data_IF_842964196384
#
_entry.id   IF_842964196384
#
_cell.length_a   1.000
_cell.length_b   1.000
_cell.length_c   1.000
_cell.angle_alpha   90.00
_cell.angle_beta   90.00
_cell.angle_gamma   90.00
#
_symmetry.space_group_name_H-M   'P 1'
#
loop_
_entity.id
_entity.type
_entity.pdbx_description
1 polymer ?
#
# COMPACT_ATOMS: atom_id res chain seq x y z
N UNK A 1 2.71 -64.81 -9.89
CA UNK A 1 2.11 -64.73 -8.55
C UNK A 1 1.75 -63.85 -7.62
N UNK A 2 2.76 -63.48 -7.03
CA UNK A 2 2.85 -62.63 -6.43
C UNK A 2 3.39 -60.94 -6.74
N UNK A 3 4.31 -61.03 -7.59
CA UNK A 3 4.45 -60.36 -8.76
C UNK A 3 3.76 -59.57 -9.06
N UNK A 4 2.46 -59.91 -9.46
CA UNK A 4 1.14 -59.31 -9.80
C UNK A 4 1.09 -57.79 -8.12
N UNK A 5 1.22 -58.17 -7.44
CA UNK A 5 1.14 -57.41 -6.46
C UNK A 5 2.26 -56.33 -6.19
N UNK A 6 3.04 -56.39 -6.16
CA UNK A 6 4.02 -55.57 -6.36
C UNK A 6 4.26 -54.14 -7.53
N UNK A 7 3.92 -54.65 -8.69
CA UNK A 7 2.95 -53.66 -9.59
C UNK A 7 2.61 -52.15 -9.14
N UNK A 8 1.01 -52.67 -8.39
CA UNK A 8 0.44 -51.62 -8.07
C UNK A 8 0.54 -50.68 -7.04
N UNK A 9 1.25 -51.22 -6.27
CA UNK A 9 2.06 -50.68 -4.70
C UNK A 9 2.67 -49.41 -5.23
N UNK A 10 3.53 -49.74 -6.17
CA UNK A 10 4.49 -48.72 -6.33
C UNK A 10 3.83 -47.65 -7.37
N UNK A 11 2.38 -47.85 -8.33
CA UNK A 11 2.45 -46.62 -8.92
C UNK A 11 1.70 -45.33 -8.00
N UNK A 12 0.84 -46.21 -6.93
CA UNK A 12 0.23 -45.08 -5.84
C UNK A 12 1.64 -43.93 -4.86
N UNK A 13 2.12 -44.52 -4.67
CA UNK A 13 3.36 -44.01 -4.45
C UNK A 13 3.70 -42.55 -4.92
N UNK A 14 4.71 -42.91 -5.91
CA UNK A 14 5.11 -42.03 -6.73
C UNK A 14 3.88 -40.72 -6.81
N UNK A 15 2.79 -41.13 -7.50
CA UNK A 15 1.82 -40.49 -7.77
C UNK A 15 1.49 -39.38 -6.50
N UNK A 16 1.17 -39.89 -5.50
CA UNK A 16 1.44 -39.51 -4.17
C UNK A 16 2.26 -38.26 -3.69
N UNK A 17 3.66 -38.55 -4.16
CA UNK A 17 5.01 -37.97 -4.31
C UNK A 17 4.61 -36.55 -5.11
N UNK A 18 4.50 -37.00 -6.49
CA UNK A 18 4.42 -35.99 -7.16
C UNK A 18 3.54 -34.64 -6.75
N UNK A 19 2.18 -35.16 -6.47
CA UNK A 19 1.21 -34.05 -6.04
C UNK A 19 1.74 -33.16 -4.71
N UNK A 20 1.67 -34.12 -4.27
CA UNK A 20 2.30 -33.02 -2.92
C UNK A 20 3.60 -31.94 -2.81
N UNK A 21 4.72 -32.50 -3.88
CA UNK A 21 5.90 -31.57 -4.31
C UNK A 21 4.41 -30.58 -5.41
N UNK A 22 4.23 -30.63 -5.85
CA UNK A 22 3.67 -29.78 -7.11
C UNK A 22 2.30 -28.93 -5.58
N UNK A 23 1.70 -29.19 -4.83
CA UNK A 23 0.82 -28.50 -4.13
C UNK A 23 1.66 -27.35 -3.37
N UNK A 24 2.78 -28.01 -2.73
CA UNK A 24 3.72 -27.44 -2.20
C UNK A 24 4.61 -26.16 -2.75
N UNK A 25 5.38 -26.29 -3.70
CA UNK A 25 5.84 -25.19 -3.97
C UNK A 25 4.65 -24.44 -4.72
N UNK A 26 3.49 -24.41 -4.99
CA UNK A 26 2.63 -23.63 -6.05
C UNK A 26 1.86 -22.54 -4.59
N UNK A 27 1.73 -23.29 -3.45
CA UNK A 27 1.39 -22.20 -2.21
C UNK A 27 2.20 -21.35 -1.72
N UNK A 28 3.39 -21.99 -1.55
CA UNK A 28 4.56 -21.04 -0.71
C UNK A 28 4.97 -19.89 -1.54
N UNK A 29 5.44 -19.75 -2.71
CA UNK A 29 6.10 -19.03 -3.68
C UNK A 29 5.02 -17.79 -3.54
N UNK A 30 3.77 -18.06 -3.95
CA UNK A 30 3.11 -16.87 -4.67
C UNK A 30 2.34 -16.03 -3.62
N UNK A 31 1.73 -17.05 -2.73
CA UNK A 31 0.63 -15.86 -1.90
C UNK A 31 1.40 -15.41 -0.35
N UNK A 32 2.85 -15.85 -0.63
CA UNK A 32 3.54 -15.74 0.67
C UNK A 32 3.99 -14.30 0.62
N UNK A 33 4.51 -14.24 -0.69
CA UNK A 33 5.37 -12.88 -1.12
C UNK A 33 4.17 -11.84 -1.08
N UNK A 34 3.02 -11.84 -1.77
CA UNK A 34 2.14 -10.68 -1.61
C UNK A 34 1.77 -10.71 -0.36
N UNK A 35 1.61 -11.58 0.58
CA UNK A 35 0.92 -10.52 2.11
C UNK A 35 1.99 -10.41 2.78
N UNK A 36 3.17 -10.50 2.52
CA UNK A 36 4.59 -9.61 3.17
C UNK A 36 4.15 -8.34 2.39
N UNK A 37 3.72 -7.82 1.21
CA UNK A 37 3.82 -7.06 1.17
C UNK A 37 3.00 -6.09 0.85
N UNK A 38 1.48 -6.56 1.04
CA UNK A 38 0.29 -5.93 1.33
C UNK A 38 0.63 -5.32 2.85
N UNK A 39 1.46 -6.31 4.02
CA UNK A 39 1.21 -5.54 5.13
C UNK A 39 2.40 -4.98 5.62
N UNK A 40 3.09 -4.81 4.43
CA UNK A 40 4.22 -3.80 5.07
C UNK A 40 3.37 -2.04 4.57
N UNK A 41 2.58 -2.27 4.08
CA UNK A 41 2.08 -0.45 4.24
C UNK A 41 1.10 -0.27 5.26
N UNK A 42 1.56 0.77 5.92
CA UNK A 42 0.39 1.59 7.20
C UNK A 42 0.21 2.60 6.99
N UNK A 43 -1.03 2.92 6.53
CA UNK A 43 -1.73 4.73 6.40
C UNK A 43 -1.21 5.38 7.46
N UNK A 44 -1.75 4.51 8.82
CA UNK A 44 -1.51 5.28 10.47
C UNK A 44 -0.77 5.42 10.99
N UNK A 45 -0.06 6.40 10.75
CA UNK A 45 0.96 7.11 10.89
C UNK A 45 1.62 8.52 10.56
N UNK A 46 2.38 9.45 11.17
CA UNK A 46 2.56 10.54 10.57
C UNK A 46 3.55 10.32 9.15
N UNK A 47 2.90 11.25 8.56
CA UNK A 47 3.74 11.28 6.82
C UNK A 47 3.93 12.74 6.70
N UNK A 48 5.53 13.05 6.30
CA UNK A 48 5.93 14.05 5.72
C UNK A 48 5.74 14.59 4.28
N UNK A 49 5.39 15.70 4.36
CA UNK A 49 5.06 16.07 2.59
C UNK A 49 6.73 16.29 2.05
N UNK A 50 7.51 15.53 1.20
CA UNK A 50 9.16 15.57 0.86
C UNK A 50 9.24 16.45 -0.14
N UNK A 51 7.85 16.68 -1.12
CA UNK A 51 7.90 16.73 -2.33
C UNK A 51 6.46 17.33 -2.67
N UNK A 52 6.21 18.33 -3.78
CA UNK A 52 4.92 18.56 -3.90
C UNK A 52 5.48 18.63 -6.19
N UNK A 53 4.30 18.32 -6.48
CA UNK A 53 4.50 18.31 -8.26
C UNK A 53 3.25 18.63 -8.43
N UNK A 54 3.53 19.26 -10.09
CA UNK A 54 2.61 19.81 -10.41
C UNK A 54 2.44 19.70 -11.73
N UNK A 55 1.88 18.77 -12.29
CA UNK A 55 1.75 18.14 -14.12
C UNK A 55 3.00 17.48 -14.18
N UNK A 56 3.67 16.78 -12.86
CA UNK A 56 4.75 15.84 -13.35
C UNK A 56 6.37 16.57 -12.68
N UNK A 57 5.91 18.24 -12.54
CA UNK A 57 7.24 18.89 -11.84
C UNK A 57 6.93 19.44 -10.80
N UNK A 58 7.95 18.90 -10.04
CA UNK A 58 8.57 19.08 -8.75
C UNK A 58 8.79 20.74 -8.45
N UNK A 59 8.09 21.43 -7.35
CA UNK A 59 7.99 22.79 -6.98
C UNK A 59 8.41 22.76 -5.41
N UNK A 60 9.60 23.26 -5.90
CA UNK A 60 10.22 23.48 -4.33
C UNK A 60 9.69 24.66 -3.54
N UNK A 61 9.16 25.31 -4.21
CA UNK A 61 8.07 26.53 -3.40
C UNK A 61 6.22 26.17 -2.71
N UNK A 62 6.32 24.73 -2.96
CA UNK A 62 4.50 24.68 -2.73
C UNK A 62 4.33 24.64 -1.37
N UNK A 63 3.41 25.12 -1.44
CA UNK A 63 2.75 25.58 0.21
C UNK A 63 2.52 24.80 1.34
N UNK A 64 2.50 23.38 0.77
CA UNK A 64 2.22 21.99 1.62
C UNK A 64 3.45 21.41 1.80
N UNK A 65 4.75 21.70 1.31
CA UNK A 65 6.43 21.07 1.98
C UNK A 65 6.48 21.30 3.19
N UNK A 66 7.04 20.12 3.67
CA UNK A 66 7.20 20.02 4.99
C UNK A 66 5.77 20.15 5.64
N UNK A 67 4.41 19.53 5.67
CA UNK A 67 3.28 19.59 6.33
C UNK A 67 3.71 18.17 6.83
N UNK A 68 3.10 17.78 7.83
CA UNK A 68 2.49 16.74 8.47
C UNK A 68 0.95 16.12 8.29
N UNK A 69 0.82 15.34 7.51
CA UNK A 69 -0.56 14.62 7.72
C UNK A 69 -0.05 13.35 8.63
N UNK A 70 -1.02 13.25 9.97
CA UNK A 70 -0.97 12.43 10.85
C UNK A 70 -2.17 11.53 10.78
N UNK A 71 -2.21 10.52 10.39
CA UNK A 71 -3.48 9.36 10.31
C UNK A 71 -3.12 8.36 11.59
N UNK A 72 -2.69 8.67 12.73
CA UNK A 72 -2.71 7.57 13.55
C UNK A 72 -3.75 7.54 14.11
N UNK A 73 -4.60 8.47 14.46
CA UNK A 73 -6.22 7.80 15.13
C UNK A 73 -6.75 6.96 14.11
N UNK A 74 -6.72 7.02 13.40
CA UNK A 74 -7.34 5.90 12.09
C UNK A 74 -8.72 6.55 12.13
N UNK A 75 -8.91 7.55 12.51
CA UNK A 75 -10.22 8.02 12.01
C UNK A 75 -10.17 9.79 11.76
N UNK A 76 -9.31 10.32 12.32
CA UNK A 76 -8.83 11.78 11.99
C UNK A 76 -7.61 11.69 11.36
N UNK A 77 -6.98 12.89 10.87
CA UNK A 77 -6.08 13.15 9.94
C UNK A 77 -5.89 14.38 10.63
N UNK A 78 -4.86 14.24 11.15
CA UNK A 78 -4.29 15.58 12.00
C UNK A 78 -2.90 16.27 11.70
N UNK A 79 -3.36 17.82 10.83
CA UNK A 79 -2.19 18.46 9.88
C UNK A 79 -1.81 18.97 10.51
N UNK A 80 0.06 19.24 10.56
CA UNK A 80 0.83 19.83 11.43
C UNK A 80 1.47 20.48 10.29
N UNK A 81 1.92 22.06 10.69
CA UNK A 81 2.45 22.75 10.33
C UNK A 81 3.77 22.17 10.32
N UNK A 82 5.13 22.82 9.12
CA UNK A 82 6.03 22.21 9.16
C UNK A 82 7.03 22.80 10.46
N UNK A 83 6.98 23.88 10.77
CA UNK A 83 7.47 23.95 12.59
C UNK A 83 6.65 23.01 13.75
N UNK A 84 5.55 22.18 13.03
CA UNK A 84 5.26 21.12 14.30
C UNK A 84 3.78 21.30 15.06
N UNK A 85 3.42 22.98 14.43
CA UNK A 85 2.21 23.73 15.04
C UNK A 85 1.07 22.67 15.00
N UNK A 86 0.48 22.27 15.28
CA UNK A 86 -1.46 21.64 15.09
C UNK A 86 -1.81 22.45 14.52
N UNK A 87 -2.79 22.39 13.03
CA UNK A 87 -3.35 23.33 12.51
C UNK A 87 -5.09 22.92 12.46
N UNK A 88 -5.09 21.75 12.16
CA UNK A 88 -6.65 21.16 12.17
C UNK A 88 -6.71 19.60 11.93
N UNK A 89 -8.03 19.11 12.65
CA UNK A 89 -7.93 17.69 12.44
C UNK A 89 -9.38 17.45 11.56
N UNK A 90 -9.34 16.46 10.38
CA UNK A 90 -9.65 16.03 9.60
C UNK A 90 -10.88 14.82 9.58
N UNK A 91 -11.74 14.34 9.46
CA UNK A 91 -12.02 13.43 8.99
C UNK A 91 -11.46 12.56 7.85
N UNK A 92 -11.10 11.71 7.74
CA UNK A 92 -10.40 10.61 6.36
C UNK A 92 -10.71 9.20 6.60
N UNK A 93 -10.84 8.79 5.36
CA UNK A 93 -11.08 7.57 5.09
C UNK A 93 -9.99 7.38 3.70
N UNK A 94 -9.14 5.95 4.33
CA UNK A 94 -8.64 5.37 3.02
C UNK A 94 -8.96 3.98 2.58
N UNK A 95 -8.91 3.66 1.22
CA UNK A 95 -9.48 2.43 0.19
C UNK A 95 -8.29 2.16 -0.46
N UNK A 96 -7.77 1.14 0.27
CA UNK A 96 -6.28 0.20 -0.75
C UNK A 96 -6.97 -0.27 -1.54
N UNK A 97 -8.62 -1.04 -1.96
CA UNK A 97 -8.83 -1.44 -3.28
C UNK A 97 -9.46 -0.51 -4.17
N UNK A 98 -9.27 0.83 -4.18
CA UNK A 98 -9.57 1.70 -4.61
C UNK A 98 -8.57 2.75 -5.29
N UNK A 99 -7.91 2.76 -4.30
CA UNK A 99 -6.79 3.87 -4.42
C UNK A 99 -7.27 5.54 -3.80
N UNK A 100 -8.06 5.33 -3.22
CA UNK A 100 -8.73 6.90 -2.99
C UNK A 100 -8.65 7.02 -1.55
N UNK A 101 -8.56 8.20 -1.08
CA UNK A 101 -8.03 9.01 -0.17
C UNK A 101 -9.16 10.24 -0.11
N UNK A 102 -9.88 10.12 0.82
CA UNK A 102 -10.15 11.43 1.62
C UNK A 102 -10.09 11.81 3.11
N UNK A 103 -9.86 13.41 2.95
CA UNK A 103 -9.55 14.11 3.70
C UNK A 103 -10.42 15.29 4.07
N UNK A 104 -11.36 15.31 5.03
CA UNK A 104 -12.37 16.65 5.11
C UNK A 104 -13.37 16.94 3.94
N UNK A 105 -13.39 15.45 3.39
CA UNK A 105 -14.33 15.87 2.46
C UNK A 105 -13.59 15.84 0.80
N UNK A 106 -12.02 16.16 0.87
CA UNK A 106 -11.75 16.42 -0.69
C UNK A 106 -11.47 15.19 -0.73
N UNK A 107 -11.56 14.49 -2.06
CA UNK A 107 -11.30 13.56 -2.64
C UNK A 107 -9.35 13.58 -3.16
N UNK A 108 -8.30 12.41 -2.90
CA UNK A 108 -7.29 12.56 -3.71
C UNK A 108 -7.18 11.03 -3.89
N UNK A 109 -6.28 10.94 -5.54
CA UNK A 109 -6.29 9.26 -6.12
C UNK A 109 -4.66 9.39 -5.14
N UNK A 110 -4.68 8.06 -4.69
CA UNK A 110 -3.52 7.58 -4.27
C UNK A 110 -2.85 6.72 -5.67
N UNK A 111 -1.36 7.33 -5.89
CA UNK A 111 -0.42 6.47 -6.81
C UNK A 111 0.11 5.66 -6.72
N UNK A 112 0.93 5.69 -5.08
CA UNK A 112 1.81 4.69 -4.51
C UNK A 112 1.21 4.85 -2.86
N UNK A 113 0.85 3.69 -2.38
CA UNK A 113 0.98 2.94 -1.08
C UNK A 113 1.83 2.03 -0.79
N UNK A 114 2.99 2.02 -0.62
CA UNK A 114 4.04 1.15 -0.62
C UNK A 114 4.93 1.29 0.71
N UNK A 115 5.23 0.48 1.62
CA UNK A 115 6.06 0.53 2.69
C UNK A 115 6.39 1.83 3.28
N UNK A 116 7.34 2.88 2.68
CA UNK A 116 7.50 4.04 3.71
C UNK A 116 7.40 4.53 2.37
N UNK A 117 6.28 4.90 1.17
CA UNK A 117 6.31 5.80 0.32
C UNK A 117 4.78 6.14 0.47
N UNK A 118 3.72 7.25 0.56
CA UNK A 118 2.94 7.46 0.28
C UNK A 118 2.69 9.06 -1.37
N UNK A 119 1.77 8.44 -2.08
CA UNK A 119 1.70 9.33 -2.92
C UNK A 119 0.15 9.84 -3.10
N UNK A 120 -0.41 10.95 -3.05
CA UNK A 120 -1.21 11.16 -3.37
C UNK A 120 -1.57 12.89 -3.70
N UNK A 121 -2.53 12.64 -5.02
CA UNK A 121 -2.65 13.80 -5.53
C UNK A 121 -4.38 14.35 -5.82
N UNK A 122 -4.60 15.47 -6.36
CA UNK A 122 -5.93 15.94 -6.29
C UNK A 122 -6.18 15.97 -8.06
N UNK A 123 -6.85 15.40 -8.62
CA UNK A 123 -6.96 15.83 -9.71
C UNK A 123 -9.11 16.44 -9.91
N UNK A 124 -8.89 17.60 -10.30
CA UNK A 124 -10.10 18.45 -10.82
C UNK A 124 -10.93 18.79 -12.26
N UNK A 125 -11.06 17.65 -12.43
CA UNK A 125 -11.47 17.15 -14.05
C UNK A 125 -10.21 16.45 -14.21
N UNK A 126 -9.44 17.10 -15.58
CA UNK A 126 -8.24 17.10 -16.21
C UNK A 126 -6.99 17.57 -15.38
N UNK A 127 -7.94 18.68 -14.35
CA UNK A 127 -6.55 19.77 -14.24
C UNK A 127 -6.11 18.82 -13.30
N UNK A 128 -4.50 18.91 -12.70
CA UNK A 128 -3.76 18.48 -11.90
C UNK A 128 -4.09 19.38 -10.61
N UNK A 129 -3.64 19.39 -9.42
CA UNK A 129 -4.19 20.11 -8.26
C UNK A 129 -3.14 20.24 -7.37
N UNK A 130 -2.21 19.35 -7.54
CA UNK A 130 -1.07 18.65 -6.91
C UNK A 130 -0.79 17.41 -6.46
N UNK A 131 0.35 16.83 -6.62
CA UNK A 131 0.54 15.73 -6.07
C UNK A 131 2.23 15.75 -4.74
N UNK A 132 1.51 15.06 -3.71
CA UNK A 132 1.92 15.26 -2.66
C UNK A 132 3.04 13.87 -2.34
N UNK A 133 3.97 13.77 -2.39
CA UNK A 133 4.99 12.71 -2.03
C UNK A 133 5.33 12.64 -0.86
N UNK A 134 5.00 11.87 0.10
CA UNK A 134 4.48 11.88 1.60
C UNK A 134 5.96 10.64 1.80
N UNK A 135 6.74 10.44 3.18
CA UNK A 135 7.65 9.79 3.66
C UNK A 135 6.80 10.02 5.20
N UNK A 136 7.36 8.51 5.74
CA UNK A 136 7.38 8.88 7.29
C UNK A 136 8.27 9.70 8.16
N UNK A 137 7.71 10.09 9.02
CA UNK A 137 7.93 11.18 10.11
C UNK A 137 8.92 10.63 11.10
#
# INVERSE_FOLDING_TARGET
MGDAMEVPNRWPFGLCVLAVVCCTFGSMVGCKDRGDMEGSFNIRRPWVVHDVSLRGVVDPNASRLGWVYDFTSGQRCQLFAPDGRPVEALPYSFSADSLVLRIGGVRYTVYTAWGNELVFGRLEGDVDQGTYHCVPR
#
